data_IF_052420612053
#
_entry.id   IF_052420612053
#
_cell.length_a   1.000
_cell.length_b   1.000
_cell.length_c   1.000
_cell.angle_alpha   90.00
_cell.angle_beta   90.00
_cell.angle_gamma   90.00
#
_symmetry.space_group_name_H-M   'P 1'
#
loop_
_entity.id
_entity.type
_entity.pdbx_description
1 polymer ?
#
# COMPACT_ATOMS: atom_id res chain seq x y z
N UNK A 1 -13.01 14.74 -13.39
CA UNK A 1 -11.83 14.08 -12.42
C UNK A 1 -10.96 14.15 -11.24
N UNK A 2 -11.29 13.90 -10.03
CA UNK A 2 -10.49 14.85 -9.59
C UNK A 2 -10.29 13.55 -8.13
N UNK A 3 -10.86 12.41 -8.48
CA UNK A 3 -11.11 11.65 -6.88
C UNK A 3 -10.31 10.02 -6.97
N UNK A 4 -9.49 10.03 -8.32
CA UNK A 4 -8.65 9.00 -8.31
C UNK A 4 -7.19 8.60 -7.96
N UNK A 5 -6.96 9.87 -8.03
CA UNK A 5 -5.95 10.49 -7.26
C UNK A 5 -5.48 9.96 -5.60
N UNK A 6 -6.27 11.26 -4.68
CA UNK A 6 -6.94 10.88 -4.01
C UNK A 6 -7.00 9.48 -3.13
N UNK A 7 -7.66 8.87 -3.71
CA UNK A 7 -8.02 7.31 -3.34
C UNK A 7 -7.04 6.35 -3.51
N UNK A 8 -6.48 6.37 -4.49
CA UNK A 8 -4.73 5.79 -4.66
C UNK A 8 -3.86 5.92 -4.08
N UNK A 9 -3.23 7.50 -3.23
CA UNK A 9 -2.61 7.58 -2.31
C UNK A 9 -2.99 7.13 -0.98
N UNK A 10 -4.02 7.13 -0.49
CA UNK A 10 -4.83 6.57 0.61
C UNK A 10 -4.37 5.35 0.69
N UNK A 11 -5.10 4.54 -0.66
CA UNK A 11 -4.76 2.87 -0.46
C UNK A 11 -3.08 2.51 -0.16
N UNK A 12 -2.17 3.64 -0.41
CA UNK A 12 -1.20 3.29 -0.64
C UNK A 12 -0.16 3.47 0.81
N UNK A 13 -0.85 4.40 1.26
CA UNK A 13 -0.27 4.88 2.68
C UNK A 13 -0.67 3.71 4.01
N UNK A 14 -2.29 3.60 3.66
CA UNK A 14 -2.81 2.05 4.31
C UNK A 14 -2.11 0.95 4.37
N UNK A 15 -1.44 0.55 3.11
CA UNK A 15 -0.88 -0.50 2.62
C UNK A 15 0.50 -0.05 3.04
N UNK A 16 1.13 0.59 3.30
CA UNK A 16 2.63 1.31 4.18
C UNK A 16 2.52 0.94 5.60
N UNK A 17 1.54 1.37 6.21
CA UNK A 17 1.22 1.53 7.45
C UNK A 17 0.81 -0.18 8.03
N UNK A 18 0.42 -0.63 6.69
CA UNK A 18 -0.05 -2.25 7.37
C UNK A 18 1.30 -3.07 7.24
N UNK A 19 2.16 -2.75 6.11
CA UNK A 19 3.60 -3.62 5.87
C UNK A 19 4.76 -3.00 7.24
N UNK A 20 4.39 -2.21 7.76
CA UNK A 20 4.99 -1.63 9.07
C UNK A 20 4.80 -2.33 10.11
N UNK A 21 3.58 -2.73 10.15
CA UNK A 21 3.15 -3.77 11.05
C UNK A 21 3.34 -4.92 11.25
N UNK A 22 4.08 -5.43 9.94
CA UNK A 22 4.18 -6.99 9.10
C UNK A 22 2.82 -7.65 9.02
N UNK A 23 2.27 -7.11 8.76
CA UNK A 23 0.79 -7.92 7.99
C UNK A 23 1.20 -8.09 6.38
N UNK A 24 0.51 -9.51 6.33
CA UNK A 24 0.86 -10.06 4.99
C UNK A 24 0.39 -9.32 3.93
N UNK A 25 0.88 -9.73 2.64
CA UNK A 25 -0.13 -9.16 1.50
C UNK A 25 -1.05 -9.62 1.01
N UNK A 26 -1.34 -10.70 1.37
CA UNK A 26 -2.66 -11.27 0.80
C UNK A 26 -3.79 -10.22 1.75
N UNK A 27 -3.21 -10.06 2.99
CA UNK A 27 -4.79 -9.08 3.68
C UNK A 27 -4.52 -7.69 3.65
N UNK A 28 -3.43 -6.85 3.05
CA UNK A 28 -3.22 -5.50 2.25
C UNK A 28 -3.81 -5.44 1.23
N UNK A 29 -4.13 -6.58 0.24
CA UNK A 29 -4.15 -6.57 -1.04
C UNK A 29 -6.04 -6.54 -0.86
N UNK A 30 -6.31 -7.34 0.44
CA UNK A 30 -8.14 -7.88 0.70
C UNK A 30 -8.52 -6.01 0.96
N UNK A 31 -7.74 -5.59 1.74
CA UNK A 31 -8.23 -4.30 2.78
C UNK A 31 -8.13 -3.24 1.90
N UNK A 32 -7.02 -2.82 0.95
CA UNK A 32 -6.91 -1.34 -0.02
C UNK A 32 -7.47 -2.26 -1.07
N UNK A 33 -7.77 -3.10 -1.68
CA UNK A 33 -8.19 -3.06 -3.31
C UNK A 33 -6.92 -3.01 -4.04
N UNK A 34 -5.71 -3.28 -3.48
CA UNK A 34 -4.46 -2.76 -4.19
C UNK A 34 -4.02 -3.90 -5.15
N UNK A 35 -3.85 -3.91 -5.90
CA UNK A 35 -2.25 -4.88 -6.82
C UNK A 35 -1.45 -5.70 -6.20
N UNK A 36 -0.78 -6.56 -5.88
CA UNK A 36 0.78 -7.22 -5.63
C UNK A 36 1.99 -6.13 -6.05
N UNK A 37 1.81 -5.25 -7.37
CA UNK A 37 2.63 -5.00 -7.57
C UNK A 37 2.27 -3.01 -6.59
N UNK A 38 1.37 -3.00 -6.78
CA UNK A 38 1.66 -1.12 -5.79
C UNK A 38 1.57 -2.25 -4.41
N UNK A 39 1.93 -3.20 -3.75
CA UNK A 39 1.52 -3.32 -2.20
C UNK A 39 3.10 -3.77 -2.44
N UNK A 40 4.06 -4.55 -3.18
CA UNK A 40 5.40 -4.14 -3.41
C UNK A 40 5.96 -3.33 -3.91
N UNK A 41 5.28 -1.98 -4.40
CA UNK A 41 6.15 -1.13 -4.39
C UNK A 41 5.96 0.02 -3.09
N UNK A 42 5.10 0.01 -2.26
CA UNK A 42 4.99 0.57 -0.70
C UNK A 42 5.89 -0.17 -0.32
N UNK A 43 6.10 -1.17 -0.35
CA UNK A 43 7.42 -1.82 0.09
C UNK A 43 8.53 -1.59 0.39
N UNK A 44 8.75 -1.36 -1.20
CA UNK A 44 10.49 -1.18 -1.59
C UNK A 44 10.48 0.12 -0.82
N UNK A 45 9.38 1.09 -0.92
CA UNK A 45 9.75 2.71 -0.41
C UNK A 45 10.01 2.76 0.84
N UNK A 46 9.25 1.70 1.84
CA UNK A 46 8.96 1.43 3.41
C UNK A 46 10.61 1.01 3.79
N UNK A 47 11.26 0.15 2.46
CA UNK A 47 12.55 -0.58 2.98
C UNK A 47 13.74 0.58 2.35
N UNK A 48 13.32 1.04 1.71
CA UNK A 48 14.44 2.46 0.78
C UNK A 48 14.40 3.64 1.81
N UNK A 49 13.69 3.64 2.62
CA UNK A 49 13.61 4.80 3.86
C UNK A 49 14.31 4.41 5.49
N UNK A 50 14.91 3.57 4.83
CA UNK A 50 15.60 2.94 6.53
C UNK A 50 17.08 2.42 5.75
#
# INVERSE_FOLDING_TARGET
MKNKKFKHETAMEHAKEMLDKGIGMAEISNTTGLDERNINKAKRKLEDKD
#
